data_IF_129332235700
#
_entry.id   IF_129332235700
#
_cell.length_a   1.000
_cell.length_b   1.000
_cell.length_c   1.000
_cell.angle_alpha   90.00
_cell.angle_beta   90.00
_cell.angle_gamma   90.00
#
_symmetry.space_group_name_H-M   'P 1'
#
loop_
_entity.id
_entity.type
_entity.pdbx_description
1 polymer ?
#
# COMPACT_ATOMS: atom_id res chain seq x y z
N UNK A 1 7.59 -7.33 13.18
CA UNK A 1 8.10 -7.38 12.14
C UNK A 1 7.81 -8.82 11.19
N UNK A 2 6.92 -8.50 10.17
CA UNK A 2 6.83 -9.64 9.19
C UNK A 2 7.79 -9.48 7.95
N UNK A 3 8.16 -10.51 7.72
CA UNK A 3 8.74 -10.61 6.85
C UNK A 3 8.06 -10.60 5.13
N UNK A 4 8.03 -9.19 4.52
CA UNK A 4 7.80 -9.24 3.27
C UNK A 4 8.85 -9.34 2.51
N UNK A 5 8.28 -10.09 0.85
CA UNK A 5 9.23 -10.04 -0.59
C UNK A 5 9.00 -8.80 -1.00
N UNK A 6 9.92 -8.27 -1.77
CA UNK A 6 9.72 -7.14 -2.74
C UNK A 6 8.45 -7.16 -3.78
N UNK A 7 8.33 -8.42 -4.18
CA UNK A 7 6.81 -8.89 -4.85
C UNK A 7 5.99 -8.73 -4.12
N UNK A 8 5.39 -9.39 -2.92
CA UNK A 8 4.37 -9.12 -2.10
C UNK A 8 4.63 -7.84 -1.95
N UNK A 9 5.23 -6.99 -1.55
CA UNK A 9 5.21 -5.39 -0.80
C UNK A 9 4.54 -5.01 -2.30
N UNK A 10 5.32 -4.63 -3.30
CA UNK A 10 5.15 -4.39 -4.63
C UNK A 10 3.59 -4.51 -4.89
N UNK A 11 2.65 -5.76 -4.45
CA UNK A 11 1.34 -6.33 -4.86
C UNK A 11 0.86 -5.77 -4.13
N UNK A 12 0.85 -5.43 -2.73
CA UNK A 12 0.09 -5.21 -1.84
C UNK A 12 -0.12 -3.50 -2.07
N UNK A 13 0.74 -2.94 -2.71
CA UNK A 13 0.87 -1.01 -2.78
C UNK A 13 -0.34 -0.97 -3.83
N UNK A 14 -0.05 -2.12 -4.74
CA UNK A 14 -1.17 -1.76 -5.88
C UNK A 14 -2.72 -2.18 -5.34
N UNK A 15 -2.79 -3.28 -4.65
CA UNK A 15 -3.89 -3.80 -4.15
C UNK A 15 -4.81 -1.90 -3.61
N UNK A 16 -3.40 -1.63 -2.95
CA UNK A 16 -4.03 -0.42 -2.34
C UNK A 16 -4.30 1.03 -3.84
N UNK A 17 -4.08 0.64 -4.21
CA UNK A 17 -4.46 1.39 -5.15
C UNK A 17 -3.58 2.57 -6.14
N UNK A 18 -2.12 2.09 -5.65
CA UNK A 18 -1.20 3.17 -5.97
C UNK A 18 -0.47 2.49 -6.89
N UNK A 19 0.36 2.91 -8.30
CA UNK A 19 0.83 2.27 -9.19
C UNK A 19 2.15 2.25 -8.98
N UNK A 20 2.94 3.06 -7.88
CA UNK A 20 4.27 2.63 -7.63
C UNK A 20 4.53 2.61 -5.96
N UNK A 21 5.63 1.88 -5.52
CA UNK A 21 6.67 2.23 -4.06
C UNK A 21 6.76 3.69 -4.24
N UNK A 22 6.96 4.33 -5.19
CA UNK A 22 7.44 5.68 -5.53
C UNK A 22 6.04 6.57 -4.84
N UNK A 23 5.04 6.20 -5.88
CA UNK A 23 3.96 7.28 -5.73
C UNK A 23 3.48 6.61 -4.27
N UNK A 24 3.07 5.64 -3.33
CA UNK A 24 2.59 5.13 -2.15
C UNK A 24 4.18 5.91 -0.80
N UNK A 25 5.46 5.78 -1.01
CA UNK A 25 6.26 6.53 -0.57
C UNK A 25 5.70 8.59 -0.54
N UNK A 26 6.04 8.90 -2.08
CA UNK A 26 5.16 10.48 -2.11
C UNK A 26 4.20 10.78 -0.98
N UNK A 27 2.58 9.95 -1.27
CA UNK A 27 1.63 9.92 -0.41
C UNK A 27 1.33 10.04 0.73
N UNK A 28 2.36 8.95 1.75
CA UNK A 28 2.64 9.29 2.91
C UNK A 28 4.27 9.71 3.42
N UNK A 29 4.36 10.58 2.74
CA UNK A 29 6.25 11.68 3.12
C UNK A 29 6.67 10.02 3.41
N UNK A 30 7.38 9.38 2.75
CA UNK A 30 8.02 8.53 2.80
C UNK A 30 9.25 8.35 1.97
N UNK A 31 10.64 8.19 2.38
CA UNK A 31 11.35 8.11 1.17
C UNK A 31 11.02 7.10 0.33
N UNK A 32 11.44 7.20 -0.95
CA UNK A 32 11.16 5.66 -1.74
C UNK A 32 12.50 4.94 -1.11
N UNK A 33 13.52 5.64 -0.83
CA UNK A 33 14.39 4.58 -0.67
C UNK A 33 14.01 3.66 1.04
N UNK A 34 13.21 4.09 1.82
CA UNK A 34 12.79 3.95 2.85
C UNK A 34 12.13 2.34 2.53
N UNK A 35 10.98 3.07 1.34
CA UNK A 35 9.99 1.73 0.61
C UNK A 35 10.99 0.90 0.27
N UNK A 36 12.28 1.42 -0.58
CA UNK A 36 12.72 -0.14 -1.10
C UNK A 36 13.70 -0.66 0.22
N UNK A 37 14.33 0.22 1.07
CA UNK A 37 14.84 -0.79 2.36
C UNK A 37 13.69 -1.88 2.82
N UNK A 38 12.33 -1.77 3.52
CA UNK A 38 11.74 -2.74 3.69
C UNK A 38 11.75 -3.96 3.06
N UNK A 39 11.40 -3.54 1.43
CA UNK A 39 11.54 -5.10 0.82
C UNK A 39 12.94 -5.57 0.41
N UNK A 40 14.00 -5.26 0.49
CA UNK A 40 15.41 -5.58 0.51
C UNK A 40 15.65 -6.70 1.86
N UNK A 41 14.98 -5.58 3.06
CA UNK A 41 15.65 -6.35 4.34
C UNK A 41 14.49 -7.01 5.02
N UNK A 42 13.87 -7.63 4.10
CA UNK A 42 12.17 -8.26 4.33
C UNK A 42 11.44 -8.03 5.51
N UNK A 43 11.94 -6.39 6.17
CA UNK A 43 11.62 -6.22 7.09
C UNK A 43 10.67 -4.67 7.27
N UNK A 44 8.97 -4.61 7.27
CA UNK A 44 8.60 -4.11 7.61
C UNK A 44 7.85 -3.12 8.80
N UNK A 45 7.83 -2.23 9.30
CA UNK A 45 7.24 -1.52 10.27
C UNK A 45 5.91 -1.65 10.38
N UNK A 46 5.46 -2.50 11.72
CA UNK A 46 4.56 -3.25 12.38
C UNK A 46 2.98 -2.36 11.57
N UNK A 47 3.02 -1.01 12.14
CA UNK A 47 1.67 -0.01 11.44
C UNK A 47 1.84 -0.33 9.93
N UNK A 48 2.96 -0.83 8.97
CA UNK A 48 2.47 -0.86 7.70
C UNK A 48 1.37 -1.95 7.07
N UNK A 49 1.36 -2.70 7.82
CA UNK A 49 0.15 -3.67 7.13
C UNK A 49 -1.20 -3.27 7.68
N UNK A 50 -1.27 -2.51 8.80
CA UNK A 50 -2.68 -2.92 9.04
C UNK A 50 -2.89 -0.70 8.70
N UNK A 51 -1.69 -0.43 8.14
CA UNK A 51 -2.21 0.51 6.94
C UNK A 51 -2.69 0.59 5.37
N UNK A 52 -1.64 -0.33 4.97
CA UNK A 52 -2.26 -0.89 3.73
C UNK A 52 -3.67 -1.47 3.58
N UNK A 53 -3.72 -2.64 4.36
CA UNK A 53 -5.46 -2.91 4.59
C UNK A 53 -6.35 -2.02 4.81
N UNK A 54 -6.14 -0.77 5.56
CA UNK A 54 -6.94 0.34 5.61
C UNK A 54 -7.24 1.01 4.29
N UNK A 55 -5.98 1.41 3.55
CA UNK A 55 -6.23 1.65 2.15
C UNK A 55 -6.87 0.90 0.99
N UNK A 56 -6.51 -0.64 1.21
CA UNK A 56 -7.28 -1.61 0.51
C UNK A 56 -8.25 -1.01 0.27
N UNK A 57 -9.32 -1.36 1.77
CA UNK A 57 -11.08 -0.82 2.08
C UNK A 57 -11.27 0.34 1.62
N UNK A 58 -10.77 1.47 1.76
CA UNK A 58 -11.02 2.87 1.77
C UNK A 58 -10.81 2.25 -0.29
N UNK A 59 -10.23 1.69 -0.40
CA UNK A 59 -10.68 1.73 -2.13
C UNK A 59 -11.86 0.94 -2.86
N UNK A 60 -11.69 0.05 -1.58
CA UNK A 60 -13.13 -0.70 -2.28
C UNK A 60 -14.34 -0.12 -2.17
N UNK A 61 -14.67 0.23 -1.22
CA UNK A 61 -15.65 1.54 -0.71
C UNK A 61 -15.57 2.57 -1.32
N UNK A 62 -14.30 3.29 -2.12
CA UNK A 62 -14.50 4.45 -2.83
C UNK A 62 -15.15 3.81 -4.45
N UNK A 63 -15.21 2.55 -4.75
CA UNK A 63 -15.38 1.84 -5.61
C UNK A 63 -17.03 1.44 -5.59
N UNK A 64 -17.70 0.98 -4.82
CA UNK A 64 -18.73 0.76 -4.50
C UNK A 64 -19.77 1.70 -4.69
N UNK A 65 -18.95 2.91 -3.71
CA UNK A 65 -20.44 4.62 -3.70
C UNK A 65 -20.34 5.00 -5.06
N UNK A 66 -19.17 4.44 -6.18
CA UNK A 66 -19.23 5.32 -7.14
C UNK A 66 -20.34 4.63 -8.11
N UNK A 67 -20.44 3.47 -7.85
CA UNK A 67 -21.04 2.63 -8.33
C UNK A 67 -22.78 2.52 -8.13
N UNK A 68 -23.02 3.18 -6.88
CA UNK A 68 -24.29 3.36 -6.21
C UNK A 68 -25.17 4.42 -6.36
N UNK A 69 -23.57 5.65 -7.19
CA UNK A 69 -24.41 6.82 -7.44
C UNK A 69 -24.60 7.36 -8.95
N UNK A 70 -24.69 6.26 -9.69
CA UNK A 70 -25.16 6.24 -11.06
C UNK A 70 -26.40 5.89 -11.20
N UNK A 71 -27.23 5.27 -9.97
CA UNK A 71 -29.22 5.23 -10.52
C UNK A 71 -30.00 6.41 -10.10
#
# INVERSE_FOLDING_TARGET
>A
MQKLTQKELSKLIKQAGFKSKAEFARHFGFNVNTISHWANTRDVPDFFLPLIEKCIKAKKYDELMKDKVKL
#
